data_IF_629989168265
#
_entry.id   IF_629989168265
#
_cell.length_a   1.000
_cell.length_b   1.000
_cell.length_c   1.000
_cell.angle_alpha   90.00
_cell.angle_beta   90.00
_cell.angle_gamma   90.00
#
_symmetry.space_group_name_H-M   'P 1'
#
loop_
_entity.id
_entity.type
_entity.pdbx_description
1 polymer ?
#
# COMPACT_ATOMS: atom_id res chain seq x y z
N UNK A 1 5.71 -16.57 21.04
CA UNK A 1 5.92 -14.87 21.04
C UNK A 1 5.44 -14.74 19.91
N UNK A 2 3.92 -14.48 19.72
CA UNK A 2 3.52 -14.59 18.61
C UNK A 2 3.39 -13.37 17.56
N UNK A 3 4.28 -14.06 16.18
CA UNK A 3 3.87 -13.00 15.21
C UNK A 3 3.09 -12.43 14.55
N UNK A 4 2.31 -11.22 14.87
CA UNK A 4 1.38 -10.84 14.62
C UNK A 4 1.02 -10.90 13.18
N UNK A 5 0.51 -11.97 12.34
CA UNK A 5 0.30 -11.78 10.90
C UNK A 5 -0.06 -10.29 10.42
N UNK A 6 0.89 -9.75 9.64
CA UNK A 6 0.47 -8.61 8.88
C UNK A 6 -1.03 -8.45 8.53
N UNK A 7 -1.83 -7.56 8.39
CA UNK A 7 -3.19 -7.42 8.12
C UNK A 7 -2.98 -7.29 6.59
N UNK A 8 -1.68 -6.72 6.22
CA UNK A 8 -1.78 -6.57 4.49
C UNK A 8 -0.42 -7.04 4.36
N UNK A 9 0.25 -7.63 3.59
CA UNK A 9 1.80 -7.42 2.89
C UNK A 9 1.41 -7.62 0.76
N UNK A 10 2.40 -6.51 0.58
CA UNK A 10 2.30 -7.15 -1.15
C UNK A 10 3.78 -6.72 -1.44
N UNK A 11 4.46 -7.25 -2.21
CA UNK A 11 5.83 -6.91 -2.65
C UNK A 11 5.56 -6.68 -4.50
N UNK A 12 6.55 -6.15 -4.63
CA UNK A 12 7.26 -5.97 -6.07
C UNK A 12 5.63 -4.90 -6.65
N UNK A 13 5.59 -3.73 -5.83
CA UNK A 13 4.93 -2.79 -5.74
C UNK A 13 5.34 -1.33 -6.06
N UNK A 14 5.02 -1.28 -7.24
CA UNK A 14 5.82 0.06 -8.13
C UNK A 14 5.40 1.58 -7.19
N UNK A 15 6.16 2.26 -6.43
CA UNK A 15 5.94 3.19 -5.73
C UNK A 15 6.47 4.87 -6.05
N UNK A 16 5.12 5.53 -6.46
CA UNK A 16 5.49 7.12 -7.17
C UNK A 16 5.10 8.49 -6.39
N UNK A 17 6.07 9.04 -6.27
CA UNK A 17 5.41 10.10 -4.86
C UNK A 17 5.94 11.19 -6.34
N UNK A 18 4.96 12.11 -6.99
CA UNK A 18 4.80 12.60 -8.47
C UNK A 18 5.67 13.87 -8.08
N UNK A 19 6.97 14.73 -8.67
CA UNK A 19 6.74 13.77 -10.11
C UNK A 19 7.71 12.79 -10.70
N UNK A 20 8.32 12.03 -9.20
CA UNK A 20 9.12 11.07 -8.87
C UNK A 20 8.90 9.71 -9.20
N UNK A 21 9.49 8.57 -9.25
CA UNK A 21 9.48 7.08 -9.06
C UNK A 21 10.31 7.21 -8.05
N UNK A 22 9.81 6.11 -6.68
CA UNK A 22 10.61 5.79 -5.58
C UNK A 22 11.08 4.53 -5.75
N UNK A 23 10.50 3.89 -6.07
CA UNK A 23 11.02 2.59 -6.44
C UNK A 23 9.93 1.79 -7.49
N UNK A 24 10.26 0.96 -7.96
CA UNK A 24 9.78 -0.02 -9.04
C UNK A 24 9.16 -1.53 -8.47
N UNK A 25 9.71 -1.78 -7.63
CA UNK A 25 9.81 -3.21 -6.84
C UNK A 25 9.50 -2.79 -5.22
N UNK A 26 9.13 -1.85 -4.60
CA UNK A 26 8.97 -1.55 -3.10
C UNK A 26 7.73 -2.90 -2.69
N UNK A 27 7.93 -2.61 -1.08
CA UNK A 27 7.19 -3.33 -0.41
C UNK A 27 5.85 -2.03 -0.09
N UNK A 28 4.79 -3.36 0.38
CA UNK A 28 3.80 -2.58 0.89
C UNK A 28 3.40 -3.20 2.77
N UNK A 29 3.35 -2.91 3.59
CA UNK A 29 2.50 -3.51 4.97
C UNK A 29 1.94 -2.91 5.70
N UNK A 30 0.93 -3.42 6.12
CA UNK A 30 0.07 -2.53 7.24
C UNK A 30 -0.14 -3.79 8.38
N UNK A 31 0.79 -3.54 8.80
CA UNK A 31 0.67 -3.92 10.54
C UNK A 31 0.10 -3.34 11.81
N UNK A 32 -0.35 -3.75 12.73
CA UNK A 32 -0.32 -3.32 13.95
C UNK A 32 -1.24 -1.97 13.68
N UNK A 33 -2.28 -1.85 12.78
CA UNK A 33 -2.92 -0.65 12.32
C UNK A 33 -1.74 0.39 11.81
N UNK A 34 -0.83 0.31 11.23
CA UNK A 34 0.25 1.10 10.49
C UNK A 34 0.66 0.35 9.34
N UNK A 35 0.39 1.53 8.36
CA UNK A 35 0.72 1.38 7.13
C UNK A 35 2.10 1.69 6.72
N UNK A 36 3.17 0.89 5.94
CA UNK A 36 4.47 1.36 5.67
C UNK A 36 5.06 0.98 3.88
N UNK A 37 5.35 1.97 3.97
CA UNK A 37 5.47 1.99 2.37
C UNK A 37 6.93 2.03 2.51
N UNK A 38 7.70 0.93 1.69
CA UNK A 38 9.05 0.07 1.77
C UNK A 38 10.01 0.18 0.42
N UNK A 39 11.00 0.11 0.24
CA UNK A 39 11.80 -0.23 -0.69
C UNK A 39 11.89 -1.44 -1.25
N UNK A 40 12.38 -1.61 -2.11
CA UNK A 40 12.81 -3.97 -2.85
C UNK A 40 13.87 -3.92 -0.89
N UNK A 41 14.54 -3.30 -0.79
CA UNK A 41 15.02 -3.81 0.69
C UNK A 41 14.63 -3.72 1.53
N UNK A 42 13.02 -3.09 1.51
CA UNK A 42 13.13 -3.56 2.99
C UNK A 42 13.17 -1.75 3.77
N UNK A 43 13.61 -0.80 3.39
CA UNK A 43 13.72 0.35 4.02
C UNK A 43 12.64 1.60 3.84
N UNK A 44 12.27 1.68 5.25
CA UNK A 44 10.79 2.84 5.25
C UNK A 44 11.26 4.05 4.45
N UNK A 45 10.60 3.75 3.39
CA UNK A 45 9.82 5.29 2.82
C UNK A 45 9.04 5.95 3.08
N UNK A 46 7.82 5.70 4.14
CA UNK A 46 6.99 6.26 4.72
C UNK A 46 6.08 5.52 5.40
N UNK A 47 5.83 5.95 6.73
CA UNK A 47 4.81 5.49 7.59
C UNK A 47 3.93 6.15 8.36
N UNK A 48 2.62 5.85 8.49
CA UNK A 48 1.77 6.62 9.30
C UNK A 48 0.93 5.54 9.77
N UNK A 49 0.11 5.58 11.04
CA UNK A 49 -1.36 5.26 11.35
C UNK A 49 -2.06 5.09 10.10
N UNK A 50 -3.11 3.88 10.17
CA UNK A 50 -3.51 3.72 9.03
C UNK A 50 -5.16 4.68 9.11
N UNK A 51 -5.36 5.20 10.48
CA UNK A 51 -6.79 5.80 10.28
C UNK A 51 -6.22 7.53 9.88
N UNK A 52 -4.97 7.52 9.30
CA UNK A 52 -4.52 8.97 9.02
C UNK A 52 -3.88 8.36 7.41
N UNK A 53 -4.26 7.86 6.73
CA UNK A 53 -4.30 6.91 5.15
C UNK A 53 -5.39 7.02 4.77
N UNK A 54 -5.00 8.19 3.54
CA UNK A 54 -6.64 8.11 2.70
C UNK A 54 -5.91 7.49 1.50
N UNK A 55 -6.84 6.11 1.50
CA UNK A 55 -6.36 5.19 0.25
C UNK A 55 -8.02 5.44 -0.52
N UNK A 56 -7.83 5.22 -1.86
CA UNK A 56 -8.99 5.42 -3.25
C UNK A 56 -8.18 4.84 -4.35
N UNK A 57 -9.40 4.46 -5.11
CA UNK A 57 -8.95 4.22 -6.66
C UNK A 57 -8.49 5.64 -7.58
N UNK A 58 -7.54 5.65 -8.42
CA UNK A 58 -7.70 6.67 -9.18
C UNK A 58 -9.06 6.32 -10.52
N UNK A 59 -9.33 7.37 -10.86
CA UNK A 59 -10.07 7.56 -11.81
C UNK A 59 -9.43 7.83 -13.36
N UNK A 60 -8.03 7.58 -13.43
CA UNK A 60 -7.03 7.66 -14.42
C UNK A 60 -6.24 6.36 -14.41
N UNK A 61 -6.24 5.66 -13.50
CA UNK A 61 -5.15 4.59 -13.62
C UNK A 61 -5.91 3.28 -13.56
N UNK A 62 -4.60 2.65 -14.21
CA UNK A 62 -5.00 1.04 -14.45
C UNK A 62 -5.57 0.01 -13.05
N UNK A 63 -6.32 -1.00 -13.29
CA UNK A 63 -7.03 -1.44 -12.37
C UNK A 63 -6.23 -1.89 -11.58
N UNK A 64 -4.72 -1.92 -11.16
CA UNK A 64 -3.67 -2.54 -10.71
C UNK A 64 -3.52 -1.58 -9.86
N UNK A 65 -3.69 0.08 -9.95
CA UNK A 65 -3.07 0.89 -9.59
C UNK A 65 -4.06 1.91 -8.12
N UNK A 66 -3.57 1.88 -7.34
CA UNK A 66 -4.20 2.54 -6.21
C UNK A 66 -3.68 3.93 -5.66
N UNK A 67 -4.10 5.14 -4.77
CA UNK A 67 -3.43 6.30 -4.55
C UNK A 67 -3.69 6.14 -3.09
N UNK A 68 -2.61 5.90 -2.18
CA UNK A 68 -2.65 6.59 -0.66
C UNK A 68 -2.08 8.07 -0.68
N UNK A 69 -2.89 8.50 0.39
CA UNK A 69 -2.48 9.32 1.09
C UNK A 69 -1.60 9.82 2.49
N UNK A 70 -0.48 9.50 2.62
CA UNK A 70 0.42 8.59 3.62
C UNK A 70 1.18 10.33 4.51
N UNK A 71 0.82 11.05 5.98
CA UNK A 71 1.48 11.62 6.34
C UNK A 71 1.11 13.30 5.64
N UNK A 72 -0.18 13.13 4.66
CA UNK A 72 -0.55 14.38 3.89
C UNK A 72 0.07 14.60 2.63
N UNK A 73 1.38 13.68 2.33
CA UNK A 73 2.53 13.23 1.12
C UNK A 73 1.08 12.28 0.33
N UNK A 74 0.89 12.13 -1.15
CA UNK A 74 0.12 11.55 -1.98
C UNK A 74 1.16 10.37 -2.54
N UNK A 75 0.94 9.15 -2.77
CA UNK A 75 1.68 8.36 -3.44
C UNK A 75 0.67 7.33 -4.44
N UNK A 76 1.91 7.55 -5.31
CA UNK A 76 0.73 5.94 -6.62
C UNK A 76 1.51 4.59 -6.16
N UNK A 77 0.13 3.94 -6.13
CA UNK A 77 0.93 2.31 -5.82
C UNK A 77 0.13 1.26 -7.09
N UNK A 78 0.99 0.54 -8.11
CA UNK A 78 1.15 -0.30 -8.85
C UNK A 78 1.53 -1.54 -8.23
N UNK A 79 0.29 -2.36 -7.97
CA UNK A 79 0.52 -3.59 -7.11
C UNK A 79 0.95 -4.86 -8.37
N UNK A 80 1.83 -5.57 -8.38
CA UNK A 80 1.50 -6.59 -8.94
C UNK A 80 2.59 -6.63 -10.58
N UNK A 81 4.13 -5.46 -10.35
CA UNK A 81 4.90 -5.78 -11.18
C UNK A 81 5.93 -7.09 -11.29
N UNK A 82 5.71 -7.85 -10.58
CA UNK A 82 6.73 -8.79 -10.27
C UNK A 82 5.89 -10.57 -10.19
N UNK A 83 3.90 -10.56 -10.46
CA UNK A 83 3.52 -11.94 -10.57
C UNK A 83 2.46 -11.52 -11.62
N UNK A 84 1.90 -13.16 -11.92
CA UNK A 84 0.41 -12.84 -12.65
C UNK A 84 0.09 -12.10 -12.54
N UNK A 85 -0.70 -11.10 -13.64
CA UNK A 85 -1.94 -9.97 -13.74
C UNK A 85 -3.23 -10.36 -13.02
N UNK A 86 -3.29 -11.36 -12.86
CA UNK A 86 -4.73 -11.42 -12.42
C UNK A 86 -4.81 -10.88 -10.78
N UNK A 87 -3.55 -11.30 -10.34
CA UNK A 87 -3.49 -10.82 -9.00
C UNK A 87 -3.12 -9.71 -8.20
N UNK A 88 -3.01 -8.91 -9.71
CA UNK A 88 -2.69 -7.43 -8.77
C UNK A 88 -3.93 -6.57 -8.59
N UNK A 89 -4.87 -6.54 -9.28
CA UNK A 89 -6.01 -6.20 -9.03
C UNK A 89 -7.16 -6.50 -7.97
N UNK A 90 -6.89 -7.92 -7.53
CA UNK A 90 -7.12 -8.65 -6.05
C UNK A 90 -5.94 -7.75 -5.08
N UNK A 91 -5.22 -7.56 -5.42
CA UNK A 91 -4.20 -6.68 -4.31
C UNK A 91 -4.69 -5.57 -4.36
N UNK A 92 -4.92 -4.89 -5.12
CA UNK A 92 -4.92 -3.43 -4.45
C UNK A 92 -7.02 -3.14 -4.07
N UNK A 93 -7.58 -4.04 -4.12
CA UNK A 93 -8.56 -4.38 -3.42
C UNK A 93 -8.66 -4.86 -2.69
N UNK A 94 -7.73 -5.89 -1.73
CA UNK A 94 -7.18 -6.01 -0.61
C UNK A 94 -6.62 -4.96 0.62
N UNK A 95 -5.63 -4.04 -0.32
CA UNK A 95 -4.94 -3.31 0.19
C UNK A 95 -6.19 -2.05 0.70
N UNK A 96 -7.49 -1.67 -0.45
CA UNK A 96 -8.08 -0.82 0.50
C UNK A 96 -8.75 -1.34 1.06
N UNK A 97 -9.60 -2.52 0.97
CA UNK A 97 -10.00 -3.40 2.23
C UNK A 97 -9.57 -3.17 3.48
N UNK A 98 -7.73 -3.54 3.74
CA UNK A 98 -7.13 -3.51 4.69
C UNK A 98 -7.12 -1.89 5.15
N UNK A 99 -7.32 -0.80 4.38
CA UNK A 99 -7.19 0.72 5.08
C UNK A 99 -8.39 0.97 5.91
N UNK A 100 -9.83 0.59 4.85
CA UNK A 100 -10.95 0.86 5.21
C UNK A 100 -11.31 -0.39 6.61
N UNK A 101 -11.10 -1.82 6.73
CA UNK A 101 -10.97 -1.99 8.02
C UNK A 101 -9.96 -2.18 9.40
N UNK A 102 -8.90 -1.50 9.28
CA UNK A 102 -7.76 -1.12 10.10
C UNK A 102 -8.66 0.57 10.79
N UNK A 103 -9.37 1.02 9.40
CA UNK A 103 -9.56 2.73 9.86
C UNK A 103 -11.22 2.34 10.52
N UNK A 104 -12.04 1.30 10.62
CA UNK A 104 -13.33 1.26 11.51
C UNK A 104 -13.18 0.46 12.73
N UNK A 105 -11.97 -0.36 12.96
CA UNK A 105 -12.09 -1.20 14.00
C UNK A 105 -11.34 -1.16 14.73
N UNK A 106 -12.20 0.68 15.71
CA UNK A 106 -12.55 0.42 16.92
C UNK A 106 -13.18 1.83 17.68
N UNK A 107 -14.83 0.94 17.63
CA UNK A 107 -15.66 2.06 18.48
C UNK A 107 -16.45 1.04 19.65
#
# INVERSE_FOLDING_TARGET
MGMAEPEFSATGVRIERWPRSLTKAGQVLIKDGRLALLTSYGRVIESAPVRAVRAGKPWFADEASTVATVNGKRYRLTMGQRGRRPDARVLAGRFLEAVRGAGGARS
#
